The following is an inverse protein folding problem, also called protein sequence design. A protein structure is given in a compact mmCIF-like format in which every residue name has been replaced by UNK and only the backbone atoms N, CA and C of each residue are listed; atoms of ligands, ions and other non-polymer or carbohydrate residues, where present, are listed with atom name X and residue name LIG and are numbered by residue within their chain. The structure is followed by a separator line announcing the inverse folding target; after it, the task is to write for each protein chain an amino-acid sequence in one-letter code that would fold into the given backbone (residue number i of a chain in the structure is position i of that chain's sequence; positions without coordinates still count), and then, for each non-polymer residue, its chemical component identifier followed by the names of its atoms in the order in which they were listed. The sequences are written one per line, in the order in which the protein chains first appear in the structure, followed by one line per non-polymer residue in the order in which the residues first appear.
data_IF_206016907584
#
_entry.id   IF_206016907584
#
_cell.length_a   1.000
_cell.length_b   1.000
_cell.length_c   1.000
_cell.angle_alpha   90.00
_cell.angle_beta   90.00
_cell.angle_gamma   90.00
#
_symmetry.space_group_name_H-M   'P 1'
#
loop_
_entity.id
_entity.type
_entity.pdbx_description
1 polymer ?
#
# COMPACT_ATOMS: atom_id res chain seq x y z
N UNK A 1 -1.97 -22.65 -7.95
CA UNK A 1 -3.29 -20.68 -7.98
C UNK A 1 -1.52 -19.97 -7.95
N UNK A 2 -1.81 -19.70 -9.19
CA UNK A 2 -0.33 -18.25 -9.76
C UNK A 2 -0.95 -17.24 -8.49
N UNK A 3 0.25 -16.89 -7.96
CA UNK A 3 -0.10 -15.54 -7.29
C UNK A 3 0.82 -14.40 -8.05
N UNK A 4 0.36 -13.72 -8.37
CA UNK A 4 0.80 -12.44 -8.99
C UNK A 4 0.91 -11.26 -8.09
N UNK A 5 2.27 -10.72 -7.88
CA UNK A 5 2.64 -9.52 -7.03
C UNK A 5 2.95 -8.60 -7.95
N UNK A 6 1.70 -7.14 -7.51
CA UNK A 6 2.17 -6.00 -8.47
C UNK A 6 2.48 -4.93 -7.42
N UNK A 7 3.39 -4.26 -7.91
CA UNK A 7 4.54 -3.07 -6.82
C UNK A 7 3.82 -2.19 -7.65
N UNK A 8 3.79 -1.30 -6.87
CA UNK A 8 3.32 -0.02 -6.95
C UNK A 8 4.53 1.28 -5.99
N UNK A 9 4.88 2.11 -7.24
CA UNK A 9 5.69 3.07 -7.05
C UNK A 9 5.10 4.41 -6.49
N UNK A 10 6.30 5.33 -5.72
CA UNK A 10 5.96 6.35 -5.04
C UNK A 10 4.36 7.55 -6.00
N UNK A 11 4.94 7.26 -7.15
CA UNK A 11 4.37 8.06 -8.52
C UNK A 11 3.30 7.55 -8.76
N UNK A 12 3.24 5.87 -8.76
CA UNK A 12 2.16 5.13 -9.12
C UNK A 12 0.69 5.16 -8.46
N UNK A 13 1.38 5.74 -6.93
CA UNK A 13 0.72 5.74 -5.92
C UNK A 13 -0.34 6.85 -6.07
N UNK A 14 0.02 8.00 -6.65
CA UNK A 14 -1.14 9.20 -6.28
C UNK A 14 -1.95 9.30 -7.37
N UNK A 15 -3.27 9.43 -6.51
CA UNK A 15 -4.76 9.33 -7.19
C UNK A 15 -5.13 8.10 -7.84
N UNK A 16 -3.85 6.57 -7.56
CA UNK A 16 -4.81 5.48 -7.31
C UNK A 16 -5.65 5.14 -6.95
N UNK A 17 -6.95 5.16 -6.96
CA UNK A 17 -8.35 4.71 -6.48
C UNK A 17 -8.01 3.36 -5.92
N UNK A 18 -7.80 2.20 -6.83
CA UNK A 18 -7.83 1.17 -6.95
C UNK A 18 -6.96 0.33 -5.49
N UNK A 19 -6.28 1.27 -5.67
CA UNK A 19 -5.53 0.29 -4.03
C UNK A 19 -6.42 0.98 -2.91
N UNK A 20 -7.36 1.62 -2.62
CA UNK A 20 -8.24 1.84 -1.34
C UNK A 20 -8.91 0.30 -1.15
N UNK A 21 -9.13 0.55 -0.25
CA UNK A 21 -9.43 -0.71 0.95
C UNK A 21 -9.07 -2.29 0.34
N UNK A 22 -7.84 -2.37 -0.78
CA UNK A 22 -6.77 -3.20 -0.77
C UNK A 22 -5.87 -3.45 0.72
N UNK A 23 -5.58 -4.94 0.80
CA UNK A 23 -4.62 -4.95 1.54
C UNK A 23 -2.75 -5.40 1.40
N UNK A 24 -2.03 -3.93 1.70
CA UNK A 24 -0.81 -4.29 0.92
C UNK A 24 0.19 -4.05 1.82
N UNK A 25 1.50 -4.83 1.06
CA UNK A 25 2.83 -4.51 2.23
C UNK A 25 3.28 -3.09 1.85
N UNK A 26 3.93 -2.16 2.67
CA UNK A 26 4.45 -0.97 2.41
C UNK A 26 5.75 -0.86 2.72
N UNK A 27 6.51 -0.74 1.96
CA UNK A 27 7.91 0.16 2.07
C UNK A 27 8.02 1.28 2.31
N UNK A 28 9.04 1.65 3.36
CA UNK A 28 9.49 3.19 3.03
C UNK A 28 10.69 3.50 2.56
N UNK A 29 11.57 4.71 2.64
CA UNK A 29 12.45 4.87 1.75
C UNK A 29 14.01 4.40 3.52
N UNK A 30 13.24 5.11 4.37
CA UNK A 30 13.76 4.13 6.00
C UNK A 30 13.93 2.83 6.33
N UNK A 31 13.82 1.96 5.23
CA UNK A 31 13.38 0.37 5.12
C UNK A 31 12.89 -0.27 6.02
N UNK A 32 11.64 0.18 6.96
CA UNK A 32 10.68 -0.51 7.16
C UNK A 32 9.67 -0.77 6.55
N UNK A 33 9.14 -2.20 7.04
CA UNK A 33 7.54 -2.33 6.20
C UNK A 33 6.64 -2.37 7.32
N UNK A 34 5.70 -1.92 6.15
CA UNK A 34 3.99 -2.27 7.20
C UNK A 34 2.76 -2.94 6.45
N UNK A 35 2.81 -3.50 6.82
CA UNK A 35 1.48 -4.40 6.52
C UNK A 35 -0.05 -3.66 7.10
N UNK A 36 -0.84 -3.75 6.05
CA UNK A 36 -2.25 -3.73 6.18
C UNK A 36 -2.93 -2.82 5.12
N UNK A 37 -4.66 -2.46 4.90
CA UNK A 37 -5.05 -1.91 4.49
C UNK A 37 -5.47 -0.58 3.98
N UNK A 38 -4.95 0.05 2.97
CA UNK A 38 -5.14 1.26 2.36
C UNK A 38 -6.74 2.02 2.96
N UNK A 39 -7.27 3.06 3.98
CA UNK A 39 -7.66 3.25 3.90
C UNK A 39 -8.04 4.58 3.39
N UNK A 40 -7.11 5.49 2.80
CA UNK A 40 -7.39 6.75 2.13
C UNK A 40 -5.94 6.90 1.32
N UNK A 41 -6.13 7.41 0.26
CA UNK A 41 -4.84 7.79 -0.79
C UNK A 41 -5.69 8.75 -0.85
N UNK A 42 -4.04 9.98 -0.75
CA UNK A 42 -4.16 11.17 -1.15
C UNK A 42 -3.32 11.78 -2.26
N UNK A 43 -2.81 12.85 -2.66
CA UNK A 43 -2.03 13.02 -3.60
C UNK A 43 -0.25 13.29 -2.95
N UNK A 44 -0.89 13.37 -1.53
CA UNK A 44 0.76 13.88 -0.45
C UNK A 44 0.45 12.41 0.46
N UNK A 45 -0.21 12.17 0.63
CA UNK A 45 -0.29 11.03 2.02
C UNK A 45 -1.38 9.78 1.86
N UNK A 46 -0.86 8.70 2.25
CA UNK A 46 -1.00 6.84 2.66
C UNK A 46 -1.58 6.82 4.03
N UNK A 47 -2.93 6.59 4.10
CA UNK A 47 -3.52 6.40 5.31
C UNK A 47 -3.50 4.50 5.30
N UNK A 48 -2.83 3.92 6.01
CA UNK A 48 -3.00 2.68 6.31
C UNK A 48 -3.40 1.67 7.59
N UNK A 49 -4.60 1.07 7.61
CA UNK A 49 -5.38 0.26 9.03
C UNK A 49 -3.94 -0.70 9.03
N UNK A 50 -3.51 -0.97 10.09
CA UNK A 50 -2.80 -1.83 10.81
C UNK A 50 -4.13 -3.12 10.84
N UNK A 51 -3.81 -4.72 11.38
CA UNK A 51 -4.68 -5.48 11.79
C UNK A 51 -5.08 -5.85 13.36
N UNK A 52 -4.53 -4.68 14.27
CA UNK A 52 -4.44 -4.29 15.26
C UNK A 52 -5.36 -2.92 15.04
N UNK A 53 -5.75 -2.63 14.33
CA UNK A 53 -6.69 -1.16 13.87
C UNK A 53 -6.14 -0.19 14.11
N UNK A 54 -4.97 0.14 14.72
CA UNK A 54 -4.05 0.85 14.35
C UNK A 54 -3.87 1.76 12.64
N UNK A 55 -4.05 3.25 12.82
CA UNK A 55 -4.28 3.54 11.80
C UNK A 55 -2.62 4.94 11.32
N UNK A 56 -1.83 4.34 10.97
CA UNK A 56 -0.61 4.86 10.33
C UNK A 56 -0.83 5.79 8.84
N UNK A 57 -0.41 7.31 9.24
CA UNK A 57 -0.07 8.05 7.93
C UNK A 57 0.82 8.32 7.62
N UNK A 58 1.14 8.21 6.14
CA UNK A 58 2.27 8.00 5.75
C UNK A 58 2.59 8.82 4.57
N UNK A 59 3.68 9.63 4.64
CA UNK A 59 3.69 10.67 3.46
C UNK A 59 4.08 10.12 1.89
N UNK A 60 3.55 9.89 1.02
CA UNK A 60 4.07 9.51 -0.29
C UNK A 60 5.63 9.34 -0.45
N UNK A 61 6.19 10.63 -0.27
CA UNK A 61 7.53 11.12 -0.20
C UNK A 61 8.42 9.82 0.52
N UNK A 62 7.75 9.61 1.65
CA UNK A 62 8.62 8.32 2.61
C UNK A 62 8.45 6.98 2.06
N UNK A 63 7.79 7.20 1.42
CA UNK A 63 7.02 5.12 0.78
C UNK A 63 8.27 5.36 -0.71
N UNK A 64 8.97 4.12 -0.28
CA UNK A 64 9.86 3.00 -1.66
C UNK A 64 8.71 2.54 -2.69
N UNK A 65 8.68 1.54 -2.06
CA UNK A 65 7.40 0.81 -2.66
C UNK A 65 6.19 0.01 -2.04
N UNK A 66 4.98 -0.16 -2.71
CA UNK A 66 3.60 -0.74 -2.46
C UNK A 66 3.69 -2.18 -2.68
N UNK A 67 3.47 -3.32 -2.00
CA UNK A 67 2.93 -4.83 -2.85
C UNK A 67 1.80 -4.82 -2.85
N UNK A 68 1.30 -5.59 -3.70
CA UNK A 68 0.35 -5.84 -3.35
C UNK A 68 -0.07 -7.31 -4.10
N UNK A 69 -0.47 -8.45 -3.29
CA UNK A 69 -0.90 -10.18 -3.82
C UNK A 69 -2.31 -9.63 -4.77
N UNK A 70 -2.06 -10.35 -5.56
CA UNK A 70 -3.88 -10.59 -6.72
C UNK A 70 -3.84 -12.35 -6.74
N UNK A 71 -4.84 -12.79 -6.37
CA UNK A 71 -4.87 -14.10 -6.47
C UNK A 71 -6.09 -14.37 -7.43
N UNK A 72 -5.33 -14.74 -8.62
CA UNK A 72 -6.71 -15.02 -10.00
C UNK A 72 -7.25 -16.31 -9.49
N UNK A 73 -8.37 -16.76 -8.93
CA UNK A 73 -8.87 -17.83 -9.52
C UNK A 73 -8.84 -18.60 -10.52
N UNK A 74 -8.22 -19.87 -11.22
CA UNK A 74 -8.32 -20.37 -12.55
C UNK A 74 -9.56 -21.56 -11.70
#
# INVERSE_FOLDING_TARGET
MGKRQVIYTAEELSGNSELLEKEVNLLTTAKRVWHGKIVSLDQSELVLRDARSGKHRIALKDIDKVYREIVTPY
#
